data_IF_509383993873
#
_entry.id   IF_509383993873
#
_cell.length_a   1.000
_cell.length_b   1.000
_cell.length_c   1.000
_cell.angle_alpha   90.00
_cell.angle_beta   90.00
_cell.angle_gamma   90.00
#
_symmetry.space_group_name_H-M   'P 1'
#
loop_
_entity.id
_entity.type
_entity.pdbx_description
1 polymer ?
#
# COMPACT_ATOMS: atom_id res chain seq x y z
N UNK A 1 23.50 1.33 -5.88
CA UNK A 1 23.11 -0.38 -5.78
C UNK A 1 22.37 -0.90 -4.25
N UNK A 2 21.59 -0.34 -3.35
CA UNK A 2 21.04 -0.70 -2.43
C UNK A 2 19.61 -1.54 -2.38
N UNK A 3 18.82 -1.27 -4.14
CA UNK A 3 17.70 -1.83 -4.33
C UNK A 3 17.35 -3.43 -4.33
N UNK A 4 18.78 -4.02 -4.52
CA UNK A 4 18.85 -5.74 -4.76
C UNK A 4 18.54 -6.20 -3.89
N UNK A 5 19.05 -5.94 -2.54
CA UNK A 5 19.29 -6.64 -0.92
C UNK A 5 17.75 -6.55 -0.69
N UNK A 6 17.14 -5.65 -0.53
CA UNK A 6 16.00 -5.30 -0.51
C UNK A 6 14.79 -6.19 -0.77
N UNK A 7 15.10 -6.52 -2.51
CA UNK A 7 14.13 -7.51 -3.12
C UNK A 7 14.49 -8.64 -2.38
N UNK A 8 15.38 -9.15 -2.62
CA UNK A 8 15.89 -10.17 -1.90
C UNK A 8 15.95 -10.71 -0.44
N UNK A 9 15.54 -10.03 0.17
CA UNK A 9 15.23 -10.31 1.88
C UNK A 9 13.77 -10.87 1.60
N UNK A 10 12.61 -9.88 1.25
CA UNK A 10 11.36 -9.89 1.07
C UNK A 10 11.44 -11.10 0.53
N UNK A 11 11.84 -11.43 -0.69
CA UNK A 11 11.96 -12.87 -1.52
C UNK A 11 11.93 -13.90 -0.82
N UNK A 12 12.98 -13.80 0.04
CA UNK A 12 13.58 -15.16 0.95
C UNK A 12 12.40 -15.39 2.48
N UNK A 13 11.38 -14.63 2.04
CA UNK A 13 10.60 -14.54 3.03
C UNK A 13 9.03 -15.37 2.66
N UNK A 14 8.65 -16.66 2.34
CA UNK A 14 7.78 -17.19 1.75
C UNK A 14 6.04 -16.58 2.35
N UNK A 15 6.23 -16.21 3.38
CA UNK A 15 5.08 -15.62 3.89
C UNK A 15 4.48 -13.80 3.51
N UNK A 16 5.45 -13.62 3.09
CA UNK A 16 5.38 -12.04 2.57
C UNK A 16 4.54 -12.36 1.24
N UNK A 17 3.61 -11.82 1.06
CA UNK A 17 2.51 -11.52 -0.03
C UNK A 17 2.61 -9.76 -0.58
N UNK A 18 2.68 -9.88 -1.86
CA UNK A 18 2.18 -8.82 -2.68
C UNK A 18 0.20 -8.54 -2.80
N UNK A 19 0.08 -7.52 -1.88
CA UNK A 19 -1.19 -6.63 -2.26
C UNK A 19 -1.30 -5.28 -3.16
N UNK A 20 -2.38 -5.54 -3.67
CA UNK A 20 -2.20 -4.21 -4.58
C UNK A 20 -4.13 -3.55 -4.46
N UNK A 21 -4.14 -2.30 -4.53
CA UNK A 21 -5.39 -1.45 -4.76
C UNK A 21 -5.41 0.06 -5.71
N UNK A 22 -6.44 -0.29 -6.14
CA UNK A 22 -6.11 1.21 -7.11
C UNK A 22 -7.63 1.76 -7.11
N UNK A 23 -7.30 3.57 -7.21
CA UNK A 23 -8.60 3.79 -7.33
C UNK A 23 -8.40 5.05 -8.29
N UNK A 24 -9.55 5.44 -9.05
CA UNK A 24 -9.94 6.71 -10.11
C UNK A 24 -9.46 7.75 -9.35
N UNK A 25 -8.26 8.25 -10.29
CA UNK A 25 -7.85 10.01 -9.75
C UNK A 25 -9.18 10.85 -10.41
N UNK A 26 -8.98 11.78 -9.30
CA UNK A 26 -9.85 13.05 -10.03
C UNK A 26 -9.32 13.28 -11.10
N UNK A 27 -10.01 13.75 -12.23
CA UNK A 27 -10.30 14.59 -13.79
C UNK A 27 -8.91 15.32 -13.63
N UNK A 28 -9.10 16.55 -12.96
CA UNK A 28 -8.09 17.73 -12.66
C UNK A 28 -6.95 17.31 -12.43
N UNK A 29 -6.49 15.79 -11.76
CA UNK A 29 -5.31 14.83 -11.72
C UNK A 29 -5.04 14.04 -13.14
N UNK A 30 -5.74 13.71 -13.30
CA UNK A 30 -5.75 12.29 -14.22
C UNK A 30 -5.53 12.94 -15.66
N UNK A 31 -5.76 13.85 -15.97
CA UNK A 31 -5.27 14.67 -17.42
C UNK A 31 -3.90 15.45 -17.77
N UNK A 32 -3.07 15.40 -16.30
CA UNK A 32 -1.67 15.30 -15.75
C UNK A 32 -0.99 14.12 -15.77
N UNK A 33 -1.40 13.20 -15.26
CA UNK A 33 -1.08 11.83 -14.90
C UNK A 33 -1.02 10.54 -16.49
N UNK A 34 0.60 10.67 -15.88
CA UNK A 34 0.67 9.43 -17.22
C UNK A 34 -0.56 7.48 -17.06
N UNK A 35 -1.18 7.58 -15.51
CA UNK A 35 -2.09 6.74 -15.50
C UNK A 35 -3.81 7.64 -14.86
N UNK A 36 -4.45 6.93 -15.90
CA UNK A 36 -5.96 7.81 -14.63
C UNK A 36 -6.04 6.61 -13.59
N UNK A 37 -5.72 5.81 -12.93
CA UNK A 37 -5.71 5.08 -11.57
C UNK A 37 -4.65 5.75 -10.59
N UNK A 38 -4.65 5.43 -9.59
CA UNK A 38 -3.83 5.61 -8.56
C UNK A 38 -3.54 3.81 -8.50
N UNK A 39 -2.47 3.67 -7.95
CA UNK A 39 -2.33 2.61 -7.25
C UNK A 39 -1.35 2.68 -6.46
N UNK A 40 -1.45 1.96 -4.83
CA UNK A 40 -0.93 1.46 -4.10
C UNK A 40 -0.45 -0.21 -4.19
N UNK A 41 0.54 -0.55 -3.77
CA UNK A 41 1.07 -1.69 -3.80
C UNK A 41 1.61 -1.67 -2.03
N UNK A 42 1.38 -2.99 -1.38
CA UNK A 42 2.02 -3.42 -0.06
C UNK A 42 2.66 -4.59 -0.16
N UNK A 43 4.10 -4.71 0.23
CA UNK A 43 4.13 -6.59 0.50
C UNK A 43 4.08 -6.32 2.23
N UNK A 44 2.93 -7.41 2.27
CA UNK A 44 3.00 -7.97 3.73
C UNK A 44 3.07 -8.76 4.13
N UNK A 45 3.56 -9.34 5.74
CA UNK A 45 4.12 -10.22 6.21
C UNK A 45 2.67 -10.82 6.81
N UNK A 46 2.30 -12.26 6.29
CA UNK A 46 0.72 -12.63 6.31
C UNK A 46 0.93 -13.26 7.84
N UNK A 47 2.13 -13.16 8.32
CA UNK A 47 2.27 -13.95 10.47
C UNK A 47 1.53 -12.97 11.02
N UNK A 48 1.79 -11.41 10.66
CA UNK A 48 1.79 -11.06 12.01
C UNK A 48 0.85 -9.45 10.93
N UNK A 49 0.48 -9.92 9.89
CA UNK A 49 0.22 -8.18 8.94
C UNK A 49 0.82 -7.14 8.56
N UNK A 50 2.43 -7.39 9.01
CA UNK A 50 3.49 -6.14 9.03
C UNK A 50 3.18 -5.88 7.67
N UNK A 51 3.22 -4.46 7.53
CA UNK A 51 3.58 -3.83 5.64
C UNK A 51 5.07 -3.84 5.72
N UNK A 52 6.28 -4.76 4.85
CA UNK A 52 7.39 -4.66 4.95
C UNK A 52 8.03 -3.83 3.74
N UNK A 53 7.48 -3.89 2.91
CA UNK A 53 7.10 -2.42 2.17
C UNK A 53 6.22 -2.33 1.40
N UNK A 54 6.62 -0.76 0.81
CA UNK A 54 5.29 -0.31 -0.36
C UNK A 54 5.54 0.97 -1.05
N UNK A 55 4.84 0.74 -2.10
CA UNK A 55 5.04 1.74 -3.00
C UNK A 55 3.56 2.15 -3.73
N UNK A 56 3.54 3.54 -4.95
CA UNK A 56 2.40 4.01 -4.83
C UNK A 56 2.89 4.46 -6.70
N UNK A 57 1.79 4.86 -7.58
CA UNK A 57 2.12 5.22 -8.55
C UNK A 57 2.33 7.05 -8.41
N UNK A 58 2.01 7.56 -7.35
CA UNK A 58 2.57 9.22 -7.19
C UNK A 58 3.41 9.65 -7.68
N UNK A 59 3.23 10.38 -8.35
CA UNK A 59 4.43 11.19 -9.70
C UNK A 59 5.88 11.36 -9.03
N UNK A 60 5.84 12.28 -8.30
CA UNK A 60 7.30 12.47 -7.42
C UNK A 60 7.91 11.97 -6.35
N UNK A 61 8.91 11.49 -6.57
CA UNK A 61 9.92 10.06 -5.19
C UNK A 61 9.30 10.77 -3.73
N UNK A 62 9.55 12.21 -3.52
CA UNK A 62 8.98 12.95 -2.11
C UNK A 62 7.86 12.25 -2.20
N UNK A 63 6.88 12.46 -3.07
CA UNK A 63 5.05 11.87 -2.77
C UNK A 63 5.17 10.11 -2.29
N UNK A 64 6.21 9.09 -2.81
CA UNK A 64 6.32 8.21 -2.93
C UNK A 64 7.04 7.69 -1.67
N UNK A 65 7.84 8.37 -1.26
CA UNK A 65 8.63 8.10 0.02
C UNK A 65 7.98 8.65 0.97
N UNK A 66 7.36 9.67 1.26
CA UNK A 66 6.47 10.58 2.02
C UNK A 66 4.86 9.27 2.40
N UNK A 67 4.75 8.66 1.38
CA UNK A 67 3.63 7.44 1.52
C UNK A 67 4.45 6.41 2.07
N UNK A 68 5.84 5.91 1.86
CA UNK A 68 6.39 4.65 2.59
C UNK A 68 6.37 4.75 3.77
N UNK A 69 7.07 6.53 4.29
CA UNK A 69 6.91 6.48 5.69
C UNK A 69 6.22 6.63 6.92
N UNK A 70 4.96 6.87 5.47
CA UNK A 70 3.73 7.05 6.18
C UNK A 70 2.80 5.47 6.45
N UNK A 71 3.52 4.04 5.73
CA UNK A 71 2.73 2.86 5.97
C UNK A 71 3.79 1.73 6.49
N UNK A 72 4.76 1.94 5.80
CA UNK A 72 5.90 0.95 6.20
C UNK A 72 5.79 0.74 7.93
N UNK A 73 5.91 -0.70 8.41
CA UNK A 73 6.01 -1.12 9.77
C UNK A 73 5.13 -0.88 10.37
N UNK A 74 3.83 -0.54 9.93
CA UNK A 74 2.28 -0.75 10.16
C UNK A 74 1.85 -2.05 9.98
N UNK A 75 1.18 -2.78 10.84
CA UNK A 75 0.31 -4.10 10.89
C UNK A 75 -1.19 -3.26 10.34
N UNK A 76 -1.23 -4.16 9.39
CA UNK A 76 -2.91 -4.43 8.62
C UNK A 76 -3.76 -4.92 9.11
N UNK A 77 -3.29 -6.34 10.07
CA UNK A 77 -4.08 -6.51 10.94
C UNK A 77 -4.34 -5.56 12.35
N UNK A 78 -3.68 -4.93 12.60
CA UNK A 78 -4.10 -4.76 14.13
C UNK A 78 -5.11 -3.25 14.01
N UNK A 79 -4.36 -2.50 13.56
CA UNK A 79 -4.72 -0.96 13.12
C UNK A 79 -5.08 -0.27 11.55
N UNK A 80 -5.55 -0.70 11.11
CA UNK A 80 -5.97 -0.58 9.62
C UNK A 80 -6.54 0.81 9.14
N UNK A 81 -7.83 0.43 9.87
CA UNK A 81 -8.75 2.23 10.10
C UNK A 81 -7.44 3.12 10.91
N UNK A 82 -6.71 3.30 11.75
CA UNK A 82 -5.58 4.35 11.95
C UNK A 82 -4.70 4.70 10.71
N UNK A 83 -4.46 3.50 10.00
CA UNK A 83 -3.75 3.40 9.07
C UNK A 83 -4.03 4.15 7.68
N UNK A 84 -5.25 4.11 7.44
CA UNK A 84 -5.88 4.84 6.26
C UNK A 84 -6.24 6.52 6.84
N UNK A 85 -6.55 6.56 7.73
CA UNK A 85 -6.82 7.66 8.40
C UNK A 85 -5.20 8.77 9.07
N UNK A 86 -4.17 7.94 9.31
CA UNK A 86 -2.61 8.76 8.93
C UNK A 86 -2.68 9.02 7.51
N UNK A 87 -2.80 8.13 6.86
CA UNK A 87 -2.64 8.53 5.30
C UNK A 87 -3.59 9.94 5.22
N UNK A 88 -4.67 9.72 5.11
CA UNK A 88 -5.70 10.39 4.74
C UNK A 88 -5.60 11.89 5.80
N UNK A 89 -4.88 12.03 6.49
CA UNK A 89 -4.46 13.36 7.55
C UNK A 89 -3.11 13.97 7.19
N UNK A 90 -2.55 13.13 6.78
CA UNK A 90 -0.97 13.50 5.94
C UNK A 90 -0.59 14.25 4.83
N UNK A 91 -1.59 12.92 3.84
CA UNK A 91 -1.36 13.52 2.47
C UNK A 91 -2.45 14.82 1.90
N UNK A 92 -1.87 15.86 2.24
CA UNK A 92 -2.94 17.11 1.74
C UNK A 92 -2.86 17.23 -0.18
N UNK A 93 -2.74 16.29 -0.96
CA UNK A 93 -2.56 16.46 -2.36
C UNK A 93 -3.71 16.14 -3.05
N UNK A 94 -4.06 16.40 -3.87
CA UNK A 94 -5.77 16.81 -5.33
C UNK A 94 -5.85 14.79 -4.83
N UNK A 95 -5.01 13.89 -4.94
CA UNK A 95 -4.86 12.59 -5.11
C UNK A 95 -5.25 11.89 -3.92
N UNK A 96 -5.26 12.63 -2.97
CA UNK A 96 -5.36 11.95 -1.54
C UNK A 96 -6.52 11.26 -1.58
N UNK A 97 -7.75 11.16 -1.85
CA UNK A 97 -9.08 9.99 -1.59
C UNK A 97 -8.71 9.38 -2.50
N UNK A 98 -8.45 9.22 -3.89
CA UNK A 98 -7.59 8.14 -4.61
C UNK A 98 -6.87 7.51 -3.66
N UNK A 99 -5.92 8.05 -3.15
CA UNK A 99 -4.70 7.57 -2.33
C UNK A 99 -5.25 6.54 -1.17
N UNK A 100 -6.30 6.89 -0.50
CA UNK A 100 -6.79 6.48 0.89
C UNK A 100 -7.94 4.92 0.07
N UNK A 101 -8.43 5.31 -1.04
CA UNK A 101 -9.40 5.12 -1.67
C UNK A 101 -8.46 3.17 -2.02
N UNK A 102 -7.55 3.48 -2.35
CA UNK A 102 -6.24 2.55 -2.74
C UNK A 102 -5.92 1.58 -2.00
N UNK A 103 -5.72 2.39 -1.02
CA UNK A 103 -5.14 2.12 0.38
C UNK A 103 -6.14 0.74 0.88
N UNK A 104 -7.29 1.22 1.09
CA UNK A 104 -8.15 0.48 1.98
C UNK A 104 -8.54 -0.96 1.02
N UNK A 105 -8.46 -0.96 0.11
CA UNK A 105 -8.06 -1.77 -1.42
C UNK A 105 -7.25 -3.00 -0.52
N UNK A 106 -6.34 -2.59 -0.56
CA UNK A 106 -5.19 -3.42 -0.54
C UNK A 106 -5.24 -4.07 0.86
N UNK A 107 -5.84 -3.33 2.02
CA UNK A 107 -6.37 -3.80 3.08
C UNK A 107 -7.42 -5.18 3.33
N UNK A 108 -8.90 -4.79 2.15
CA UNK A 108 -9.40 -5.46 1.84
C UNK A 108 -8.86 -6.85 1.60
N UNK A 109 -7.90 -6.70 0.35
CA UNK A 109 -7.53 -7.63 -0.33
C UNK A 109 -6.84 -8.44 0.46
N UNK A 110 -5.69 -7.92 1.57
CA UNK A 110 -4.99 -8.73 3.09
C UNK A 110 -6.25 -9.28 3.66
N UNK A 111 -6.89 -8.71 3.69
CA UNK A 111 -8.18 -9.58 4.52
C UNK A 111 -8.45 -10.67 3.96
N UNK A 112 -9.10 -10.62 2.90
CA UNK A 112 -9.61 -12.10 1.69
C UNK A 112 -8.99 -13.02 2.36
N UNK A 113 -7.05 -12.49 1.66
CA UNK A 113 -6.45 -13.65 1.77
C UNK A 113 -6.07 -14.03 3.05
N UNK A 114 -6.18 -13.63 4.15
CA UNK A 114 -5.97 -14.01 5.39
C UNK A 114 -7.22 -14.75 5.85
N UNK A 115 -8.43 -14.69 5.75
CA UNK A 115 -9.69 -15.42 5.70
C UNK A 115 -9.51 -16.57 5.16
N UNK A 116 -8.73 -16.91 3.76
CA UNK A 116 -8.84 -18.13 2.98
C UNK A 116 -7.51 -19.19 3.36
N UNK A 117 -6.97 -18.51 3.79
CA UNK A 117 -5.67 -19.57 4.82
C UNK A 117 -5.76 -19.78 5.89
N UNK A 118 -6.92 -19.15 6.63
CA UNK A 118 -7.37 -20.20 8.33
C UNK A 118 -8.46 -20.47 7.07
N UNK A 119 -9.17 -21.04 6.51
CA UNK A 119 -9.97 -21.48 6.29
C UNK A 119 -9.87 -23.14 5.59
N UNK A 120 -8.45 -23.16 5.06
CA UNK A 120 -7.16 -24.00 4.56
C UNK A 120 -6.61 -24.77 5.77
N UNK A 121 -6.68 -24.54 7.03
CA UNK A 121 -6.29 -25.04 8.16
C UNK A 121 -7.01 -25.77 8.96
#
# INVERSE_FOLDING_TARGET
MHGDDRIRRLLSNPDVVLVSGYARLPDAVASHSQYERLGVILAVDMSDGSIVAADTTLLTDLARDFFRALVEGASVAEDASGLVRRVQRRYAGHSGGALTTALRRCVETYRQLSDDREAER
#
